data_IF_037218548748
#
_entry.id   IF_037218548748
#
_cell.length_a   1.000
_cell.length_b   1.000
_cell.length_c   1.000
_cell.angle_alpha   90.00
_cell.angle_beta   90.00
_cell.angle_gamma   90.00
#
_symmetry.space_group_name_H-M   'P 1'
#
loop_
_entity.id
_entity.type
_entity.pdbx_description
1 polymer ?
#
# COMPACT_ATOMS: atom_id res chain seq x y z
N UNK A 1 -4.22 -4.38 -6.59
CA UNK A 1 -4.20 -3.09 -6.11
C UNK A 1 -2.69 -2.72 -5.44
N UNK A 2 -2.43 -1.67 -6.33
CA UNK A 2 -1.07 -1.12 -6.19
C UNK A 2 -1.19 -0.14 -4.66
N UNK A 3 0.15 -0.38 -3.66
CA UNK A 3 0.52 0.06 -2.47
C UNK A 3 0.07 1.45 -2.71
N UNK A 4 -0.03 2.39 -3.57
CA UNK A 4 -0.44 3.61 -3.88
C UNK A 4 -2.13 4.12 -3.29
N UNK A 5 -2.54 3.10 -3.81
CA UNK A 5 -3.97 2.92 -3.98
C UNK A 5 -5.03 2.57 -2.40
N UNK A 6 -4.20 1.33 -1.71
CA UNK A 6 -4.18 1.54 -0.64
C UNK A 6 -3.97 2.60 0.61
N UNK A 7 -2.95 3.29 0.29
CA UNK A 7 -2.35 4.38 0.72
C UNK A 7 -3.76 5.82 0.56
N UNK A 8 -4.94 5.70 0.34
CA UNK A 8 -5.75 6.54 -0.11
C UNK A 8 -7.14 5.91 0.23
N UNK A 9 -7.02 4.65 0.82
CA UNK A 9 -8.50 3.85 0.98
C UNK A 9 -8.78 3.47 2.62
N UNK A 10 -9.72 4.13 3.13
CA UNK A 10 -10.26 4.09 4.27
C UNK A 10 -11.31 3.70 4.77
N UNK A 11 -11.78 3.18 5.56
CA UNK A 11 -12.94 2.50 6.12
C UNK A 11 -13.95 3.18 6.74
N UNK A 12 -15.27 3.17 5.83
CA UNK A 12 -16.19 3.97 5.85
C UNK A 12 -17.28 3.39 6.93
N UNK A 13 -17.41 2.46 7.36
CA UNK A 13 -17.92 1.74 8.09
C UNK A 13 -19.00 2.93 9.62
N UNK A 14 -20.36 3.10 9.73
CA UNK A 14 -21.23 3.65 10.54
C UNK A 14 -20.05 3.58 11.51
N UNK A 15 -20.08 4.28 12.92
CA UNK A 15 -19.46 4.61 13.69
C UNK A 15 -17.82 4.41 14.17
N UNK A 16 -17.41 4.43 12.85
CA UNK A 16 -16.25 4.25 12.50
C UNK A 16 -15.73 5.58 12.79
N UNK A 17 -14.33 6.23 13.49
CA UNK A 17 -13.51 7.35 12.94
C UNK A 17 -12.27 7.04 13.06
N UNK A 18 -11.17 6.40 13.37
CA UNK A 18 -10.28 5.86 13.13
C UNK A 18 -10.29 4.82 11.78
N UNK A 19 -10.95 5.27 10.81
CA UNK A 19 -10.64 4.14 9.64
C UNK A 19 -9.53 3.85 8.25
N UNK A 20 -8.45 4.10 9.14
CA UNK A 20 -7.44 4.16 8.23
C UNK A 20 -5.78 4.28 9.03
N UNK A 21 -4.91 3.57 8.45
CA UNK A 21 -4.75 3.02 7.85
C UNK A 21 -5.41 1.11 7.82
N UNK A 22 -6.37 0.96 6.60
CA UNK A 22 -6.74 -0.29 6.79
C UNK A 22 -4.93 -1.21 6.93
N UNK A 23 -5.64 -2.78 7.87
CA UNK A 23 -4.34 -3.55 7.77
C UNK A 23 -4.41 -4.74 6.83
N UNK A 24 -3.43 -4.54 6.09
CA UNK A 24 -2.80 -5.55 4.70
C UNK A 24 -2.74 -6.77 5.44
N UNK A 25 -3.55 -7.66 4.94
CA UNK A 25 -3.61 -9.46 4.59
C UNK A 25 -3.50 -10.22 3.63
N UNK A 26 -1.83 -9.98 3.05
CA UNK A 26 -1.80 -10.54 1.57
C UNK A 26 -1.78 -11.99 1.65
N UNK A 27 -2.52 -12.73 0.87
CA UNK A 27 -1.95 -14.17 0.43
C UNK A 27 -1.42 -14.03 -0.87
N UNK A 28 -1.42 -13.19 -1.95
CA UNK A 28 -0.78 -13.15 -3.28
C UNK A 28 -0.05 -11.47 -3.82
N UNK A 29 0.59 -11.61 -3.52
CA UNK A 29 1.46 -9.99 -4.62
C UNK A 29 2.03 -10.65 -6.01
N UNK A 30 2.76 -9.10 -6.26
CA UNK A 30 2.94 -9.31 -8.11
C UNK A 30 3.48 -8.16 -7.80
N UNK A 31 4.82 -8.18 -8.63
CA UNK A 31 5.66 -7.51 -8.58
C UNK A 31 5.85 -7.05 -9.99
N UNK A 32 5.63 -6.11 -10.71
CA UNK A 32 5.88 -5.87 -11.85
C UNK A 32 6.19 -4.19 -12.29
N UNK A 33 7.56 -3.94 -12.78
CA UNK A 33 8.33 -2.97 -12.82
C UNK A 33 7.38 -2.17 -13.58
N UNK A 34 7.18 -0.92 -12.87
CA UNK A 34 6.89 0.93 -14.07
C UNK A 34 7.67 1.43 -14.69
N UNK A 35 7.77 2.20 -15.01
CA UNK A 35 8.78 3.14 -15.68
C UNK A 35 8.87 4.79 -14.77
N UNK A 36 9.96 4.30 -14.20
CA UNK A 36 10.31 5.25 -12.74
C UNK A 36 10.19 6.43 -13.50
N UNK A 37 9.46 8.12 -12.74
CA UNK A 37 9.31 9.27 -13.59
C UNK A 37 9.08 9.81 -11.39
N UNK A 38 10.30 10.47 -11.59
CA UNK A 38 10.55 11.75 -10.83
C UNK A 38 10.21 12.63 -10.30
N UNK A 39 9.35 13.63 -11.37
CA UNK A 39 8.95 14.82 -11.57
C UNK A 39 7.41 13.91 -10.80
N UNK A 40 6.61 13.16 -11.32
CA UNK A 40 5.07 12.18 -11.14
C UNK A 40 5.26 11.63 -9.17
N UNK A 41 6.39 11.23 -8.82
CA UNK A 41 7.00 10.37 -7.63
C UNK A 41 6.93 11.68 -6.61
N UNK A 42 7.40 12.56 -6.96
CA UNK A 42 7.77 14.51 -5.68
C UNK A 42 6.53 14.28 -5.81
N UNK A 43 5.71 14.74 -7.29
CA UNK A 43 4.03 15.17 -6.90
C UNK A 43 3.20 14.65 -5.99
N UNK A 44 3.81 12.79 -5.91
CA UNK A 44 2.72 12.53 -4.96
C UNK A 44 3.35 12.12 -3.12
N UNK A 45 4.37 12.58 -2.89
CA UNK A 45 4.85 12.82 -1.61
C UNK A 45 3.98 13.53 -0.55
N UNK A 46 3.47 14.92 -1.08
CA UNK A 46 2.15 15.52 -0.11
C UNK A 46 1.02 14.70 0.05
N UNK A 47 1.10 13.82 -1.16
CA UNK A 47 -0.54 13.28 -0.48
C UNK A 47 -0.37 11.90 -0.36
N UNK A 48 0.73 11.29 0.20
CA UNK A 48 1.13 10.20 1.05
C UNK A 48 1.03 9.85 2.61
N UNK A 49 0.42 9.76 2.80
CA UNK A 49 0.69 9.22 4.58
C UNK A 49 1.96 8.21 4.80
N UNK A 50 2.92 8.45 5.13
CA UNK A 50 3.94 7.78 5.18
C UNK A 50 4.16 6.83 6.20
N UNK A 51 3.57 7.10 7.43
CA UNK A 51 3.39 5.81 8.21
C UNK A 51 2.45 5.10 8.02
N UNK A 52 1.80 4.91 6.89
CA UNK A 52 0.62 4.06 6.71
C UNK A 52 1.16 3.49 5.34
N UNK A 53 2.22 3.62 4.82
CA UNK A 53 2.68 3.00 3.90
C UNK A 53 4.26 2.34 4.45
N UNK A 54 4.76 2.80 5.76
CA UNK A 54 5.63 2.12 6.14
C UNK A 54 5.00 0.89 6.81
N UNK A 55 3.93 1.08 7.70
CA UNK A 55 2.96 -0.72 7.82
C UNK A 55 2.51 -1.17 6.39
N UNK A 56 2.08 -0.64 5.55
CA UNK A 56 1.98 -1.61 4.79
C UNK A 56 2.85 -2.41 4.22
N UNK A 57 4.41 -1.95 3.62
CA UNK A 57 5.06 -2.24 3.93
C UNK A 57 5.61 -3.32 4.85
N UNK A 58 5.98 -3.46 5.89
CA UNK A 58 5.97 -4.79 6.97
C UNK A 58 4.62 -5.63 6.70
N UNK A 59 3.45 -5.24 6.14
CA UNK A 59 2.63 -6.24 6.08
C UNK A 59 3.14 -6.91 4.80
N UNK A 60 3.33 -6.49 3.74
CA UNK A 60 3.12 -6.80 2.63
C UNK A 60 4.73 -8.06 2.79
N UNK A 61 5.71 -7.68 3.42
CA UNK A 61 6.89 -8.25 3.65
C UNK A 61 6.48 -9.83 4.54
N UNK A 62 5.74 -9.87 5.23
CA UNK A 62 5.00 -11.05 5.86
C UNK A 62 3.99 -12.23 4.87
N UNK A 63 3.88 -11.56 3.43
CA UNK A 63 3.29 -12.02 2.60
C UNK A 63 4.11 -13.06 2.24
N UNK A 64 3.75 -14.53 2.25
CA UNK A 64 4.15 -16.10 1.93
C UNK A 64 4.41 -16.17 0.11
N UNK A 65 4.07 -15.44 -0.59
CA UNK A 65 3.83 -15.24 -2.55
C UNK A 65 3.83 -13.75 -2.86
N UNK A 66 5.33 -13.86 -3.72
CA UNK A 66 4.79 -12.42 -4.11
C UNK A 66 5.74 -12.78 -5.81
N UNK A 67 4.76 -12.92 -6.73
CA UNK A 67 5.42 -13.20 -7.89
C UNK A 67 6.15 -12.10 -8.25
N UNK A 68 7.51 -12.61 -8.94
CA UNK A 68 8.10 -11.78 -9.72
C UNK A 68 9.06 -11.13 -8.79
N UNK A 69 9.21 -11.46 -7.56
CA UNK A 69 10.48 -11.10 -6.83
C UNK A 69 11.94 -11.34 -6.70
N UNK A 70 11.89 -12.35 -7.79
CA UNK A 70 13.02 -12.95 -8.57
C UNK A 70 13.90 -12.07 -9.25
N UNK A 71 12.82 -10.86 -9.78
CA UNK A 71 13.65 -10.23 -10.43
C UNK A 71 14.02 -8.51 -9.88
N UNK A 72 13.29 -8.39 -8.35
CA UNK A 72 13.50 -7.42 -7.41
C UNK A 72 14.53 -7.62 -6.42
N UNK A 73 15.03 -9.22 -6.14
CA UNK A 73 15.33 -9.87 -5.39
C UNK A 73 14.98 -9.32 -4.03
N UNK A 74 14.98 -8.79 -3.34
CA UNK A 74 14.25 -7.88 -2.02
C UNK A 74 13.40 -6.76 -2.27
N UNK A 75 12.31 -6.94 -1.34
CA UNK A 75 11.87 -5.61 -1.18
C UNK A 75 12.57 -4.39 -0.46
N UNK A 76 12.28 -2.96 -0.48
CA UNK A 76 13.00 -2.11 -0.77
C UNK A 76 12.97 -1.42 0.42
N UNK A 77 14.12 -1.33 1.19
CA UNK A 77 14.16 -1.00 3.03
C UNK A 77 13.58 0.47 2.49
N UNK A 78 12.56 1.59 3.01
CA UNK A 78 12.15 2.66 3.55
C UNK A 78 12.92 3.27 4.65
N UNK A 79 12.99 4.36 4.74
CA UNK A 79 13.59 4.93 6.10
C UNK A 79 12.56 4.90 7.08
N UNK A 80 12.81 5.25 8.71
CA UNK A 80 11.72 4.89 9.24
C UNK A 80 10.88 6.59 9.36
N UNK A 81 11.47 7.15 8.59
CA UNK A 81 11.26 9.04 8.69
C UNK A 81 11.20 9.37 7.36
N UNK A 82 10.29 10.51 6.25
CA UNK A 82 10.59 11.01 5.48
C UNK A 82 11.78 11.98 5.23
N UNK A 83 12.72 11.56 4.55
CA UNK A 83 14.00 12.87 4.69
C UNK A 83 13.60 14.03 4.27
N UNK A 84 14.03 15.04 4.58
CA UNK A 84 14.04 16.74 5.14
C UNK A 84 13.79 17.05 3.64
N UNK A 85 14.71 16.12 2.35
CA UNK A 85 14.70 16.71 0.88
C UNK A 85 14.37 15.38 0.49
N UNK A 86 13.53 14.71 0.36
CA UNK A 86 13.26 13.24 -0.56
C UNK A 86 12.79 13.78 -2.16
N UNK A 87 12.95 14.95 -2.67
CA UNK A 87 13.18 15.43 -3.89
C UNK A 87 14.65 15.26 -4.44
N UNK A 88 15.76 15.32 -3.66
CA UNK A 88 16.94 15.98 -3.81
C UNK A 88 17.50 13.95 -3.61
N UNK A 89 17.39 13.31 -2.77
CA UNK A 89 17.17 11.65 -3.21
C UNK A 89 16.61 10.76 -3.68
N UNK A 90 17.69 10.51 -5.14
CA UNK A 90 16.83 9.70 -6.48
C UNK A 90 16.64 8.32 -6.13
N UNK A 91 17.90 8.09 -4.87
CA UNK A 91 17.82 6.46 -4.69
C UNK A 91 16.16 6.43 -3.46
N UNK A 92 16.13 7.35 -2.78
CA UNK A 92 14.84 7.30 -1.74
C UNK A 92 13.52 7.20 -2.98
N UNK A 93 13.37 8.26 -3.75
CA UNK A 93 12.54 8.33 -4.77
C UNK A 93 12.50 6.95 -5.80
N UNK A 94 13.49 6.23 -5.94
CA UNK A 94 13.31 4.78 -6.34
C UNK A 94 12.69 3.92 -5.75
N UNK A 95 13.10 3.92 -4.09
CA UNK A 95 12.39 3.28 -3.61
C UNK A 95 10.90 3.24 -3.40
N UNK A 96 10.83 4.49 -3.47
CA UNK A 96 9.64 4.68 -3.19
C UNK A 96 8.61 4.34 -4.16
N UNK A 97 9.15 4.70 -5.39
CA UNK A 97 8.29 4.60 -6.53
C UNK A 97 7.77 2.72 -6.71
N UNK A 98 9.18 2.04 -6.13
CA UNK A 98 8.69 0.54 -6.08
C UNK A 98 7.65 0.03 -5.41
N UNK A 99 7.56 0.73 -4.34
CA UNK A 99 6.71 0.20 -3.19
C UNK A 99 5.51 0.60 -3.48
N UNK A 100 5.12 2.15 -4.10
CA UNK A 100 3.87 2.32 -4.24
C UNK A 100 3.46 2.06 -5.81
N UNK A 101 4.24 1.57 -6.94
CA UNK A 101 3.46 1.48 -8.19
C UNK A 101 4.26 0.29 -8.56
N UNK A 102 5.22 -0.42 -8.02
CA UNK A 102 5.34 -1.56 -8.96
C UNK A 102 5.18 -3.08 -8.07
N UNK A 103 4.28 -2.61 -6.69
CA UNK A 103 3.73 -3.78 -5.83
C UNK A 103 2.27 -3.92 -5.95
N UNK A 104 1.73 -4.91 -6.55
CA UNK A 104 0.35 -5.08 -6.23
C UNK A 104 -0.40 -6.04 -5.67
N UNK A 105 -1.10 -5.97 -4.43
CA UNK A 105 -1.62 -6.99 -3.99
C UNK A 105 -2.31 -7.86 -5.21
N UNK A 106 -2.68 -9.24 -5.47
CA UNK A 106 -3.76 -10.14 -6.29
C UNK A 106 -4.70 -10.39 -5.24
N UNK A 107 -4.14 -10.68 -4.42
CA UNK A 107 -5.45 -11.66 -3.35
C UNK A 107 -4.95 -11.22 -2.06
N UNK A 108 -5.91 -10.94 -0.98
CA UNK A 108 -6.19 -10.49 0.16
C UNK A 108 -7.07 -10.21 1.00
N UNK A 109 -6.42 -9.54 1.93
CA UNK A 109 -8.03 -8.86 2.51
C UNK A 109 -7.93 -7.70 3.29
N UNK A 110 -7.96 -6.42 3.71
CA UNK A 110 -7.79 -5.24 4.27
C UNK A 110 -9.08 -5.29 5.06
N UNK A 111 -8.60 -4.98 6.13
CA UNK A 111 -9.15 -5.05 7.74
C UNK A 111 -9.31 -3.76 8.18
N UNK A 112 -10.55 -2.87 8.61
CA UNK A 112 -10.72 -1.52 9.60
C UNK A 112 -10.26 -2.17 10.86
N UNK A 113 -9.38 -1.16 11.14
CA UNK A 113 -8.49 -1.40 12.47
C UNK A 113 -9.63 -0.99 13.26
N UNK A 114 -10.48 -0.28 13.37
CA UNK A 114 -11.94 -0.04 14.55
C UNK A 114 -12.47 -1.33 14.69
N UNK A 115 -12.83 -1.11 13.19
CA UNK A 115 -14.30 -2.00 13.64
C UNK A 115 -14.11 -3.81 13.10
N UNK A 116 -13.07 -3.63 12.33
CA UNK A 116 -12.82 -5.38 12.47
C UNK A 116 -13.05 -5.56 11.23
N UNK A 117 -13.97 -4.98 10.42
CA UNK A 117 -14.28 -5.37 9.00
C UNK A 117 -13.07 -5.52 8.25
N UNK A 118 -13.85 -6.82 7.57
CA UNK A 118 -12.51 -7.35 6.69
C UNK A 118 -14.03 -7.02 4.85
N UNK A 119 -12.18 -6.15 4.39
CA UNK A 119 -12.93 -6.14 2.62
C UNK A 119 -11.58 -6.80 1.79
N UNK A 120 -12.27 -7.84 1.00
CA UNK A 120 -11.82 -8.90 0.13
C UNK A 120 -10.86 -8.17 -1.00
N UNK A 121 -10.03 -8.80 -1.21
CA UNK A 121 -9.30 -7.90 -2.46
C UNK A 121 -9.30 -9.47 -3.13
N UNK A 122 -9.66 -9.22 -4.17
CA UNK A 122 -9.80 -10.26 -5.55
C UNK A 122 -9.65 -9.83 -6.83
N UNK A 123 -8.50 -10.40 -7.64
CA UNK A 123 -7.26 -10.38 -8.96
C UNK A 123 -7.28 -8.57 -8.74
N UNK A 124 -6.63 -8.63 -7.62
CA UNK A 124 -6.23 -6.88 -7.34
C UNK A 124 -7.18 -5.32 -7.41
N UNK A 125 -8.74 -6.27 -7.20
CA UNK A 125 -9.77 -5.43 -7.01
C UNK A 125 -10.28 -5.35 -5.33
N UNK A 126 -10.21 -3.94 -4.52
CA UNK A 126 -10.60 -4.09 -3.59
C UNK A 126 -12.13 -4.35 -3.19
N UNK A 127 -12.85 -5.00 -2.29
CA UNK A 127 -14.47 -4.62 -2.62
C UNK A 127 -14.81 -4.34 -1.34
N UNK A 128 -14.93 -2.71 -1.38
CA UNK A 128 -15.29 -1.89 -0.25
C UNK A 128 -16.68 -1.71 0.03
N UNK A 129 -17.71 -2.18 -0.78
CA UNK A 129 -18.68 -2.54 -0.32
C UNK A 129 -19.19 -2.80 0.75
N UNK A 130 -20.07 -1.71 1.84
CA UNK A 130 -21.32 -1.52 2.77
C UNK A 130 -21.90 -2.29 2.41
N UNK A 131 -22.93 -2.77 3.35
CA UNK A 131 -24.38 -3.37 3.25
C UNK A 131 -25.06 -2.41 3.94
N UNK A 132 -26.28 -2.40 3.60
CA UNK A 132 -27.63 -0.91 3.70
C UNK A 132 -27.04 -0.65 5.63
N UNK A 133 -27.23 -1.85 6.38
CA UNK A 133 -27.13 -1.51 7.69
C UNK A 133 -26.13 -1.08 8.63
N UNK A 134 -24.61 -1.17 7.36
CA UNK A 134 -23.25 -0.66 7.73
C UNK A 134 -22.65 0.34 7.29
N UNK A 135 -24.08 1.30 6.65
CA UNK A 135 -23.71 2.96 6.28
C UNK A 135 -24.43 3.57 7.53
#
# INVERSE_FOLDING_TARGET
MRLMTHNVLQCNKKGVQNGFPLIIKATSMKYEETPFDKSFVSAMIPKIEYHALLKAVSEVQQCPNIAGMDKLGSLPVLPLAMPANPDEDEDFLRRLHTVLFDLSMLEGELVCPESGRVFPVNDGIPNMLLNDDEV
#
